data_IF_082097059963
#
_entry.id   IF_082097059963
#
_cell.length_a   1.000
_cell.length_b   1.000
_cell.length_c   1.000
_cell.angle_alpha   90.00
_cell.angle_beta   90.00
_cell.angle_gamma   90.00
#
_symmetry.space_group_name_H-M   'P 1'
#
loop_
_entity.id
_entity.type
_entity.pdbx_description
1 polymer ?
#
# COMPACT_ATOMS: atom_id res chain seq x y z
N UNK A 1 -8.38 -17.55 -7.74
CA UNK A 1 -8.35 -19.02 -8.35
C UNK A 1 -6.35 -18.94 -8.95
N UNK A 2 -6.19 -19.51 -9.23
CA UNK A 2 -4.69 -19.91 -9.69
C UNK A 2 -4.05 -18.85 -10.89
N UNK A 3 -5.30 -19.01 -11.43
CA UNK A 3 -5.76 -17.84 -13.30
C UNK A 3 -5.43 -16.30 -12.42
N UNK A 4 -6.28 -15.87 -11.39
CA UNK A 4 -6.17 -14.49 -10.90
C UNK A 4 -4.80 -13.81 -10.51
N UNK A 5 -4.02 -15.44 -9.85
CA UNK A 5 -2.75 -14.66 -9.71
C UNK A 5 -1.92 -14.64 -10.58
N UNK A 6 -1.79 -15.32 -11.72
CA UNK A 6 -0.57 -15.22 -12.76
C UNK A 6 -1.52 -13.77 -13.07
N UNK A 7 -2.64 -13.39 -13.60
CA UNK A 7 -2.58 -11.98 -14.26
C UNK A 7 -2.23 -10.83 -13.21
N UNK A 8 -2.30 -10.99 -11.82
CA UNK A 8 -1.84 -9.61 -10.76
C UNK A 8 -0.46 -9.81 -10.97
N UNK A 9 0.33 -10.92 -11.34
CA UNK A 9 1.93 -11.26 -11.67
C UNK A 9 2.53 -10.23 -12.53
N UNK A 10 1.64 -10.41 -13.73
CA UNK A 10 1.69 -9.77 -14.77
C UNK A 10 1.59 -8.46 -14.97
N UNK A 11 0.43 -8.06 -14.43
CA UNK A 11 0.01 -6.49 -13.92
C UNK A 11 1.74 -6.39 -13.30
N UNK A 12 1.32 -6.69 -11.83
CA UNK A 12 2.88 -6.29 -11.14
C UNK A 12 4.31 -5.64 -12.03
N UNK A 13 4.34 -7.07 -13.39
CA UNK A 13 5.69 -6.86 -13.74
C UNK A 13 5.50 -5.64 -14.82
N UNK A 14 4.46 -5.69 -15.28
CA UNK A 14 4.41 -4.18 -16.22
C UNK A 14 4.03 -2.98 -15.36
N UNK A 15 3.86 -2.83 -14.14
CA UNK A 15 3.84 -1.36 -13.10
C UNK A 15 5.46 -1.53 -13.21
N UNK A 16 6.38 -2.24 -12.70
CA UNK A 16 7.58 -2.16 -11.97
C UNK A 16 8.18 -2.01 -13.09
N UNK A 17 7.98 -2.53 -14.75
CA UNK A 17 8.30 -2.25 -15.52
C UNK A 17 8.28 -0.61 -16.13
N UNK A 18 6.89 -0.19 -15.83
CA UNK A 18 6.79 1.16 -16.10
C UNK A 18 7.26 1.93 -14.70
N UNK A 19 7.75 1.43 -13.36
CA UNK A 19 8.21 2.57 -12.74
C UNK A 19 9.40 2.20 -12.88
N UNK A 20 10.20 1.40 -13.84
CA UNK A 20 11.96 1.35 -13.66
C UNK A 20 12.02 2.44 -15.31
N UNK A 21 10.68 2.86 -16.07
CA UNK A 21 11.24 3.76 -17.08
C UNK A 21 10.63 5.29 -16.10
N UNK A 22 10.52 4.91 -15.29
CA UNK A 22 10.76 6.32 -14.46
C UNK A 22 12.09 7.01 -13.93
N UNK A 23 12.90 5.96 -13.79
CA UNK A 23 14.51 6.39 -14.25
C UNK A 23 15.01 7.13 -15.38
N UNK A 24 14.67 6.51 -16.38
CA UNK A 24 15.51 6.85 -17.64
C UNK A 24 14.44 6.59 -18.86
N UNK A 25 13.15 6.92 -18.53
CA UNK A 25 11.68 7.28 -19.89
C UNK A 25 12.61 8.30 -20.44
N UNK A 26 12.89 7.53 -21.81
CA UNK A 26 13.25 8.21 -22.66
C UNK A 26 12.30 9.13 -23.11
N UNK A 27 12.75 11.10 -23.26
CA UNK A 27 11.85 12.08 -23.25
C UNK A 27 10.97 12.42 -24.17
N UNK A 28 9.64 12.41 -23.96
CA UNK A 28 8.61 12.50 -25.18
C UNK A 28 9.09 13.33 -26.17
N UNK A 29 10.10 14.91 -25.74
CA UNK A 29 9.98 16.17 -26.85
C UNK A 29 11.55 15.77 -27.18
N UNK A 30 12.67 15.38 -26.99
CA UNK A 30 14.31 15.05 -28.10
C UNK A 30 14.62 13.69 -27.81
N UNK A 31 13.50 13.05 -27.07
CA UNK A 31 14.20 11.26 -27.51
C UNK A 31 15.19 11.12 -26.63
N UNK A 32 15.94 11.78 -25.93
CA UNK A 32 17.09 11.50 -25.18
C UNK A 32 16.49 10.83 -23.52
N UNK A 33 17.53 9.82 -23.22
CA UNK A 33 17.08 8.76 -21.88
C UNK A 33 17.81 9.62 -20.78
N UNK A 34 18.66 10.62 -20.73
CA UNK A 34 19.34 11.41 -19.25
C UNK A 34 18.54 12.52 -18.78
N UNK A 35 17.28 12.39 -19.02
CA UNK A 35 16.08 13.37 -18.54
C UNK A 35 15.01 13.22 -18.29
N UNK A 36 13.85 13.36 -17.48
CA UNK A 36 12.90 13.49 -17.67
C UNK A 36 12.26 14.72 -18.68
N UNK A 37 10.84 14.56 -19.04
CA UNK A 37 10.46 15.43 -19.93
C UNK A 37 10.43 16.86 -19.15
N UNK A 38 9.84 16.91 -18.12
CA UNK A 38 10.07 17.94 -17.24
C UNK A 38 11.60 18.80 -16.99
N UNK A 39 12.43 18.25 -17.51
CA UNK A 39 13.71 18.78 -17.02
C UNK A 39 13.99 19.01 -18.89
N UNK A 40 13.59 18.83 -19.89
CA UNK A 40 13.84 19.01 -21.20
C UNK A 40 13.64 20.24 -21.58
N UNK A 41 15.28 20.43 -22.02
CA UNK A 41 15.86 22.07 -22.65
C UNK A 41 14.53 22.42 -23.74
N UNK A 42 14.39 21.39 -24.42
CA UNK A 42 12.77 21.91 -25.66
C UNK A 42 11.68 21.52 -25.05
N UNK A 43 11.27 22.12 -23.60
CA UNK A 43 10.57 21.96 -23.34
C UNK A 43 9.84 23.77 -23.10
N UNK A 44 8.55 23.85 -23.84
CA UNK A 44 8.23 25.13 -24.12
C UNK A 44 8.19 26.31 -22.88
N UNK A 45 8.02 27.22 -22.91
CA UNK A 45 7.73 28.34 -21.85
C UNK A 45 6.76 28.41 -21.56
N UNK A 46 5.77 28.03 -22.66
CA UNK A 46 4.04 28.60 -22.47
C UNK A 46 3.19 27.68 -22.17
N UNK A 47 2.70 28.10 -20.85
CA UNK A 47 2.06 26.99 -20.17
C UNK A 47 1.03 25.93 -20.91
N UNK A 48 0.13 26.40 -21.71
CA UNK A 48 -0.86 25.78 -22.56
C UNK A 48 0.01 24.77 -23.51
N UNK A 49 0.71 25.06 -24.08
CA UNK A 49 2.17 23.83 -24.73
C UNK A 49 2.85 23.41 -23.70
N UNK A 50 2.67 23.62 -22.75
CA UNK A 50 3.11 22.25 -21.71
C UNK A 50 2.70 21.70 -20.93
N UNK A 51 1.05 22.28 -21.12
CA UNK A 51 0.03 21.10 -20.69
C UNK A 51 -0.35 20.21 -21.73
N UNK A 52 -0.59 20.45 -23.26
CA UNK A 52 -0.64 19.75 -24.44
C UNK A 52 0.27 18.46 -24.04
N UNK A 53 1.69 18.59 -24.12
CA UNK A 53 2.92 18.08 -24.23
C UNK A 53 2.74 17.04 -22.87
N UNK A 54 2.34 17.40 -21.54
CA UNK A 54 2.46 16.72 -20.76
C UNK A 54 1.16 15.66 -20.76
N UNK A 55 0.43 16.04 -21.24
CA UNK A 55 -1.49 15.31 -21.56
C UNK A 55 -1.09 14.32 -22.60
N UNK A 56 -0.40 14.59 -23.52
CA UNK A 56 0.09 13.92 -24.40
C UNK A 56 1.13 12.78 -23.98
N UNK A 57 2.32 12.99 -23.48
CA UNK A 57 2.59 12.01 -22.31
C UNK A 57 1.66 10.88 -21.55
N UNK A 58 1.17 11.42 -20.67
CA UNK A 58 0.43 11.07 -20.11
C UNK A 58 -0.54 9.83 -20.65
N UNK A 59 -1.08 9.98 -21.99
CA UNK A 59 -1.71 9.08 -22.96
C UNK A 59 -0.55 7.87 -22.74
N UNK A 60 0.33 8.43 -23.54
CA UNK A 60 1.27 6.78 -23.62
C UNK A 60 2.13 5.61 -22.58
N UNK A 61 1.78 6.68 -21.33
CA UNK A 61 2.17 6.32 -19.75
C UNK A 61 1.08 5.15 -19.72
N UNK A 62 1.60 3.87 -19.36
CA UNK A 62 0.71 2.58 -18.75
C UNK A 62 -0.11 3.15 -17.62
N UNK A 63 -1.18 2.76 -17.94
CA UNK A 63 -2.16 2.97 -16.28
C UNK A 63 -2.03 2.51 -15.29
N UNK A 64 -1.54 3.46 -14.25
CA UNK A 64 -1.37 2.49 -13.01
C UNK A 64 -2.36 1.92 -12.06
N UNK A 65 -3.65 1.59 -12.36
CA UNK A 65 -4.23 0.43 -12.45
C UNK A 65 -3.98 -0.93 -13.15
N UNK A 66 -3.98 -0.53 -14.16
CA UNK A 66 -3.62 -2.25 -14.96
C UNK A 66 -2.44 -2.31 -15.77
N UNK A 67 -2.07 -1.45 -15.79
CA UNK A 67 -0.65 -1.48 -16.96
C UNK A 67 -0.64 -1.34 -18.76
N UNK A 68 -1.78 -0.81 -18.69
CA UNK A 68 -2.18 -0.59 -20.67
C UNK A 68 -1.90 0.83 -20.75
N UNK A 69 -1.58 1.14 -21.71
CA UNK A 69 -1.35 2.16 -22.07
C UNK A 69 -2.58 2.97 -22.67
N UNK A 70 -2.81 4.06 -22.70
CA UNK A 70 -3.86 4.67 -23.40
C UNK A 70 -5.15 5.58 -22.70
N UNK A 71 -4.64 4.97 -21.81
CA UNK A 71 -5.90 5.79 -20.08
C UNK A 71 -4.74 6.17 -18.67
N UNK A 72 -5.82 6.72 -18.02
CA UNK A 72 -4.97 7.32 -16.94
C UNK A 72 -6.31 6.08 -16.06
N UNK A 73 -6.00 6.08 -14.63
CA UNK A 73 -6.52 5.08 -14.01
C UNK A 73 -7.87 5.79 -13.51
N UNK A 74 -8.39 7.17 -13.67
CA UNK A 74 -9.58 7.63 -13.65
C UNK A 74 -10.66 7.10 -14.80
N UNK A 75 -10.11 6.78 -16.11
CA UNK A 75 -10.77 6.00 -17.42
C UNK A 75 -9.90 4.48 -17.07
N UNK A 76 -9.65 4.01 -16.28
CA UNK A 76 -9.55 2.56 -16.82
C UNK A 76 -11.25 1.88 -17.07
N UNK A 77 -11.04 0.83 -18.06
CA UNK A 77 -11.52 -0.07 -18.14
C UNK A 77 -11.59 -0.76 -17.44
N UNK A 78 -11.08 -1.16 -16.46
CA UNK A 78 -10.37 -2.22 -15.23
C UNK A 78 -11.50 -1.65 -13.82
N UNK A 79 -11.85 -0.38 -14.06
CA UNK A 79 -12.31 -0.40 -13.05
C UNK A 79 -13.38 -1.44 -13.14
N UNK A 80 -13.34 -2.40 -11.95
CA UNK A 80 -14.31 -3.47 -11.22
C UNK A 80 -14.68 -1.95 -10.54
N UNK A 81 -16.11 -2.05 -10.90
CA UNK A 81 -17.41 -0.72 -10.29
C UNK A 81 -16.57 -0.63 -8.73
N UNK A 82 -16.14 0.77 -8.61
CA UNK A 82 -15.51 1.05 -7.29
C UNK A 82 -16.59 0.46 -6.46
N UNK A 83 -16.38 -0.55 -5.60
CA UNK A 83 -17.03 -0.82 -4.07
C UNK A 83 -18.44 -0.09 -3.94
N UNK A 84 -19.79 -0.75 -4.45
CA UNK A 84 -20.64 0.52 -4.49
C UNK A 84 -20.48 1.24 -3.60
N UNK A 85 -20.44 2.58 -3.00
CA UNK A 85 -20.65 3.51 -2.23
C UNK A 85 -21.90 3.60 -1.79
N UNK A 86 -22.41 2.04 -1.66
CA UNK A 86 -23.18 2.01 -0.68
C UNK A 86 -22.95 2.38 0.71
N UNK A 87 -23.63 3.45 1.01
CA UNK A 87 -23.13 4.32 2.51
C UNK A 87 -22.35 3.39 3.32
N UNK A 88 -21.10 4.00 3.16
CA UNK A 88 -19.99 3.60 4.47
C UNK A 88 -20.79 3.59 5.54
N UNK A 89 -21.19 3.07 5.84
CA UNK A 89 -21.80 2.88 7.35
C UNK A 89 -19.72 2.53 8.26
N UNK A 90 -19.92 3.45 8.60
CA UNK A 90 -18.38 3.97 9.33
C UNK A 90 -18.06 2.36 10.04
N UNK A 91 -16.96 2.12 9.81
CA UNK A 91 -16.55 0.82 10.63
C UNK A 91 -16.98 0.46 11.78
N UNK A 92 -17.73 -0.09 12.79
CA UNK A 92 -17.39 -0.05 14.20
C UNK A 92 -16.06 0.41 14.79
N UNK A 93 -16.20 1.58 15.39
CA UNK A 93 -15.03 1.75 16.08
C UNK A 93 -15.22 1.69 17.37
N UNK A 94 -14.08 1.23 18.23
CA UNK A 94 -13.83 0.95 19.63
C UNK A 94 -13.13 2.12 20.06
N UNK A 95 -13.36 2.99 20.87
CA UNK A 95 -12.18 3.75 21.86
C UNK A 95 -11.78 2.65 22.83
N UNK A 96 -10.83 2.34 23.14
CA UNK A 96 -9.83 1.88 24.23
C UNK A 96 -8.67 2.68 24.60
N UNK A 97 -8.69 2.35 26.36
CA UNK A 97 -7.94 2.98 27.07
C UNK A 97 -6.56 2.35 26.86
N UNK A 98 -5.52 2.84 26.91
CA UNK A 98 -4.10 2.56 26.32
C UNK A 98 -2.95 2.91 27.48
N UNK A 99 -3.45 4.00 28.48
CA UNK A 99 -2.84 4.87 29.22
C UNK A 99 -1.74 3.83 29.62
N UNK A 100 -2.17 2.86 30.72
CA UNK A 100 -1.46 1.56 31.26
C UNK A 100 -0.73 0.94 30.51
N UNK A 101 -0.52 0.99 29.52
CA UNK A 101 -0.19 -0.76 28.50
C UNK A 101 1.15 -0.14 28.22
N UNK A 102 2.25 1.27 28.53
CA UNK A 102 3.61 0.93 28.79
C UNK A 102 3.76 0.83 30.37
N UNK A 103 2.95 0.40 30.82
CA UNK A 103 3.60 0.41 32.54
C UNK A 103 3.19 -1.16 33.05
N UNK A 104 3.10 -2.16 31.97
CA UNK A 104 2.93 -3.70 31.95
C UNK A 104 4.58 -3.80 31.53
N UNK A 105 4.68 -4.75 32.22
CA UNK A 105 6.28 -5.78 31.61
C UNK A 105 6.09 -6.25 30.46
N UNK A 106 5.12 -6.59 29.83
CA UNK A 106 5.26 -6.97 28.44
C UNK A 106 4.51 -5.70 28.02
N UNK A 107 4.81 -4.53 27.48
CA UNK A 107 3.58 -3.66 26.61
C UNK A 107 2.98 -4.53 25.16
N UNK A 108 3.66 -4.94 24.93
CA UNK A 108 2.67 -5.57 23.08
C UNK A 108 1.81 -6.48 23.60
N UNK A 109 2.30 -7.89 24.84
CA UNK A 109 1.45 -8.54 25.36
C UNK A 109 0.02 -7.77 25.86
N UNK A 110 0.38 -6.74 26.93
CA UNK A 110 -1.04 -5.98 27.38
C UNK A 110 -1.43 -5.12 26.14
N UNK A 111 -0.77 -4.65 25.57
CA UNK A 111 -1.80 -4.09 24.11
C UNK A 111 -2.74 -5.27 23.46
N UNK A 112 -2.07 -6.24 22.95
CA UNK A 112 -2.85 -7.34 21.91
C UNK A 112 -4.03 -7.65 23.11
N UNK A 113 -3.88 -7.93 24.64
CA UNK A 113 -5.15 -8.38 25.48
C UNK A 113 -6.16 -7.25 25.14
N UNK A 114 -5.70 -6.04 25.62
CA UNK A 114 -6.86 -5.28 25.46
C UNK A 114 -7.25 -5.11 23.67
N UNK A 115 -6.82 -5.44 22.55
CA UNK A 115 -7.12 -5.56 21.27
C UNK A 115 -8.39 -6.88 21.38
N UNK A 116 -7.47 -8.19 21.66
CA UNK A 116 -8.74 -9.13 21.77
C UNK A 116 -10.01 -9.01 22.67
N UNK A 117 -10.01 -8.23 23.44
CA UNK A 117 -11.69 -8.42 24.67
C UNK A 117 -12.73 -6.86 23.58
N UNK A 118 -11.80 -6.29 22.49
CA UNK A 118 -12.53 -5.66 21.74
C UNK A 118 -12.96 -6.00 20.24
N UNK A 119 -12.37 -7.02 19.95
CA UNK A 119 -12.90 -7.78 19.21
C UNK A 119 -14.33 -8.45 19.17
N UNK A 120 -15.30 -8.47 18.72
CA UNK A 120 -16.95 -8.89 18.64
C UNK A 120 -16.66 -10.12 17.45
N UNK A 121 -16.46 -11.62 18.41
CA UNK A 121 -16.28 -12.85 18.33
C UNK A 121 -16.56 -13.83 19.34
N UNK A 122 -17.25 -14.96 19.18
CA UNK A 122 -17.52 -16.00 20.01
C UNK A 122 -16.44 -16.72 20.64
N UNK A 123 -15.43 -16.71 20.52
CA UNK A 123 -14.32 -17.15 20.82
C UNK A 123 -12.85 -16.25 20.36
N UNK A 124 -12.72 -15.42 21.25
CA UNK A 124 -11.45 -14.73 20.99
C UNK A 124 -10.10 -15.43 21.92
N UNK A 125 -9.13 -15.92 21.67
CA UNK A 125 -8.12 -16.27 22.73
C UNK A 125 -6.57 -15.26 21.98
N UNK A 126 -5.81 -14.97 22.96
CA UNK A 126 -4.28 -14.80 23.13
C UNK A 126 -3.84 -15.76 22.91
N UNK A 127 -2.90 -16.54 21.32
CA UNK A 127 -2.04 -17.46 21.62
C UNK A 127 -0.76 -17.02 21.23
N UNK A 128 0.19 -17.56 22.26
CA UNK A 128 1.81 -17.13 22.03
C UNK A 128 2.60 -18.38 21.74
N UNK A 129 3.77 -17.85 20.79
CA UNK A 129 4.02 -19.18 20.13
C UNK A 129 5.69 -18.74 20.92
N UNK A 130 6.53 -18.14 21.43
CA UNK A 130 7.63 -18.17 21.63
C UNK A 130 8.68 -17.20 21.03
N UNK A 131 8.21 -17.00 19.62
CA UNK A 131 9.08 -16.04 18.54
C UNK A 131 9.08 -14.77 18.89
N UNK A 132 9.95 -14.71 19.34
CA UNK A 132 10.91 -13.09 19.32
C UNK A 132 12.01 -13.01 18.42
N UNK A 133 11.74 -11.98 17.74
CA UNK A 133 12.88 -11.17 16.64
C UNK A 133 14.31 -10.67 17.79
N UNK A 134 15.72 -11.53 17.83
CA UNK A 134 16.26 -11.38 18.98
C UNK A 134 17.34 -10.42 18.43
N UNK A 135 17.10 -9.61 17.02
CA UNK A 135 18.08 -8.75 16.35
C UNK A 135 18.30 -7.35 17.24
N UNK A 136 19.15 -7.00 17.49
CA UNK A 136 20.22 -6.09 18.70
C UNK A 136 18.90 -4.32 18.01
N UNK A 137 18.45 -4.34 16.92
CA UNK A 137 18.31 -3.43 16.17
C UNK A 137 15.72 -3.68 16.86
N UNK A 138 15.86 -4.44 17.53
CA UNK A 138 14.68 -4.78 18.17
C UNK A 138 14.69 -4.76 19.79
N UNK A 139 15.53 -4.12 20.65
CA UNK A 139 15.81 -4.73 21.76
C UNK A 139 15.30 -3.35 22.72
N UNK A 140 15.28 -2.45 21.82
CA UNK A 140 14.37 -1.33 22.18
C UNK A 140 12.34 -1.31 23.06
N UNK A 141 12.63 -1.68 24.28
CA UNK A 141 11.14 -1.26 24.81
C UNK A 141 10.05 -0.49 24.47
N UNK A 142 10.23 0.26 23.52
CA UNK A 142 9.93 1.79 22.67
C UNK A 142 9.31 0.84 21.61
N UNK A 143 10.63 -0.12 20.83
CA UNK A 143 10.29 -0.66 19.79
C UNK A 143 9.57 -2.27 19.58
N UNK A 144 8.38 -2.31 19.56
CA UNK A 144 7.46 -3.53 19.65
C UNK A 144 7.74 -4.28 18.32
N UNK A 145 7.82 -4.05 17.25
CA UNK A 145 8.28 -5.16 16.08
C UNK A 145 9.31 -6.55 16.69
N UNK A 146 10.33 -6.26 17.37
CA UNK A 146 10.39 -7.64 18.02
C UNK A 146 9.87 -8.67 18.78
N UNK A 147 8.61 -7.63 19.47
CA UNK A 147 7.74 -8.92 19.72
C UNK A 147 6.58 -9.15 19.01
N UNK A 148 6.32 -8.44 17.61
CA UNK A 148 5.07 -8.69 16.87
C UNK A 148 4.68 -10.19 16.58
N UNK A 149 5.64 -11.38 16.52
CA UNK A 149 5.62 -12.93 16.44
C UNK A 149 5.37 -13.35 17.65
N UNK A 150 5.48 -12.88 18.75
CA UNK A 150 5.38 -13.91 19.84
C UNK A 150 3.91 -14.27 20.75
N UNK A 151 2.95 -13.26 19.93
CA UNK A 151 1.55 -13.75 20.15
C UNK A 151 0.76 -13.18 18.84
N UNK A 152 -0.40 -13.72 18.79
CA UNK A 152 -1.56 -13.23 18.13
C UNK A 152 -2.63 -13.98 18.72
N UNK A 153 -3.41 -13.35 17.88
CA UNK A 153 -5.43 -13.27 18.76
C UNK A 153 -5.76 -14.30 17.69
N UNK A 154 -6.47 -14.88 17.94
CA UNK A 154 -7.10 -16.22 17.43
C UNK A 154 -8.59 -16.28 17.38
N UNK A 155 -9.65 -15.52 16.23
CA UNK A 155 -10.80 -15.33 16.41
C UNK A 155 -11.65 -16.33 15.97
N UNK A 156 -12.25 -17.12 16.39
CA UNK A 156 -13.30 -17.97 15.47
C UNK A 156 -14.73 -18.01 16.12
N UNK A 157 -15.64 -18.56 15.02
CA UNK A 157 -16.84 -18.60 15.12
C UNK A 157 -17.31 -19.99 15.81
N UNK A 158 -17.64 -20.39 16.52
CA UNK A 158 -18.10 -21.81 17.14
C UNK A 158 -19.22 -22.49 16.29
#
# INVERSE_FOLDING_TARGET
>A
SPLERTERLAAQKLRDDAKQRGGHARCHLCAGDDHPIHGCHLLPTNETERIEIFRRAALEAPCWKCGQPGHNRDRCPNQTAGKPSAALTKPPFVEMNVSRVLEAESPFVAYCGLLAETVQRDCVRLMETGLTNTKAQHQDRRNWIGGRKSVYIVATHE
#
